data_IF_354658493584
#
_entry.id   IF_354658493584
#
_cell.length_a   1.000
_cell.length_b   1.000
_cell.length_c   1.000
_cell.angle_alpha   90.00
_cell.angle_beta   90.00
_cell.angle_gamma   90.00
#
_symmetry.space_group_name_H-M   'P 1'
#
loop_
_entity.id
_entity.type
_entity.pdbx_description
1 polymer ?
#
# COMPACT_ATOMS: atom_id res chain seq x y z
N UNK A 1 -5.74 0.18 34.87
CA UNK A 1 -6.97 1.61 34.33
C UNK A 1 -7.68 0.42 33.49
N UNK A 2 -8.70 0.48 33.09
CA UNK A 2 -9.84 0.04 32.23
C UNK A 2 -9.29 -0.02 30.07
N UNK A 3 -8.19 0.93 30.08
CA UNK A 3 -7.42 1.59 28.57
C UNK A 3 -6.47 0.32 28.40
N UNK A 4 -6.04 -0.45 28.91
CA UNK A 4 -5.30 -1.24 29.13
C UNK A 4 -5.51 -2.51 29.36
N UNK A 5 -6.32 -3.45 28.90
CA UNK A 5 -6.82 -4.53 29.66
C UNK A 5 -6.59 -5.89 28.40
N UNK A 6 -6.39 -5.16 27.18
CA UNK A 6 -6.18 -5.76 25.96
C UNK A 6 -4.75 -5.78 25.56
N UNK A 7 -3.59 -5.22 26.28
CA UNK A 7 -1.97 -5.57 26.34
C UNK A 7 -1.43 -6.00 26.97
N UNK A 8 -0.46 -7.03 26.94
CA UNK A 8 0.02 -8.10 27.81
C UNK A 8 1.09 -7.11 28.53
N UNK A 9 2.26 -7.82 28.93
CA UNK A 9 3.03 -7.64 30.33
C UNK A 9 3.74 -6.07 29.67
N UNK A 10 4.00 -5.59 28.10
CA UNK A 10 4.41 -4.90 27.70
C UNK A 10 3.73 -4.11 26.33
N UNK A 11 3.49 -3.19 26.08
CA UNK A 11 2.81 -2.72 24.89
C UNK A 11 2.64 -1.25 24.66
N UNK A 12 2.41 -0.48 23.58
CA UNK A 12 1.83 0.91 23.56
C UNK A 12 0.48 0.88 22.72
N UNK A 13 -0.47 1.66 23.53
CA UNK A 13 -1.79 2.09 22.62
C UNK A 13 -2.16 3.73 22.34
N UNK A 14 -2.08 3.62 20.93
CA UNK A 14 -2.56 4.79 20.88
C UNK A 14 -3.78 5.42 20.30
N UNK A 15 -4.70 5.81 20.91
CA UNK A 15 -6.14 6.46 20.19
C UNK A 15 -5.76 7.81 19.65
N UNK A 16 -6.62 7.87 18.54
CA UNK A 16 -6.87 9.61 17.59
C UNK A 16 -7.78 9.34 17.93
N UNK A 17 -8.32 10.67 18.07
CA UNK A 17 -9.63 11.22 17.82
C UNK A 17 -10.04 12.62 17.53
N UNK A 18 -11.08 12.84 17.14
CA UNK A 18 -11.19 14.30 16.26
C UNK A 18 -10.72 13.98 15.47
N UNK A 19 -11.04 13.40 14.19
CA UNK A 19 -10.61 12.53 13.17
C UNK A 19 -11.01 13.81 12.20
N UNK A 20 -10.29 14.25 11.01
CA UNK A 20 -10.20 14.81 9.78
C UNK A 20 -11.64 14.85 8.85
N UNK A 21 -12.75 15.80 8.64
CA UNK A 21 -13.37 15.92 8.10
C UNK A 21 -13.16 16.78 6.64
N UNK A 22 -13.72 16.15 5.62
CA UNK A 22 -13.58 17.01 4.18
C UNK A 22 -14.85 17.78 4.45
N UNK A 23 -14.61 19.16 3.32
CA UNK A 23 -15.61 19.94 3.07
C UNK A 23 -17.07 19.88 2.94
N UNK A 24 -17.39 18.27 3.04
CA UNK A 24 -18.76 18.18 3.21
C UNK A 24 -19.76 17.95 4.18
N UNK A 25 -18.72 18.10 5.67
CA UNK A 25 -18.57 17.39 6.54
C UNK A 25 -18.86 16.19 7.09
N UNK A 26 -17.86 15.19 6.15
CA UNK A 26 -17.87 13.74 6.44
C UNK A 26 -16.13 13.19 6.81
N UNK A 27 -16.30 12.28 7.71
CA UNK A 27 -15.02 11.60 7.50
C UNK A 27 -13.84 11.84 6.23
N UNK A 28 -12.89 11.75 6.29
CA UNK A 28 -11.91 11.83 5.12
C UNK A 28 -11.21 10.21 5.27
N UNK A 29 -11.70 9.64 6.00
CA UNK A 29 -11.71 8.04 6.16
C UNK A 29 -12.87 7.31 6.12
N UNK A 30 -13.77 6.70 5.27
CA UNK A 30 -14.32 5.70 5.46
C UNK A 30 -13.94 4.29 6.12
N UNK A 31 -15.29 4.14 7.42
CA UNK A 31 -15.14 2.77 8.37
C UNK A 31 -16.49 2.22 7.79
N UNK A 32 -17.54 2.86 7.30
CA UNK A 32 -18.64 1.67 6.66
C UNK A 32 -18.66 0.96 5.87
N UNK A 33 -18.10 1.53 4.50
CA UNK A 33 -18.01 0.60 3.49
C UNK A 33 -17.89 -0.49 2.94
N UNK A 34 -16.50 -0.80 3.62
CA UNK A 34 -16.04 -2.72 4.47
C UNK A 34 -15.43 -2.79 5.35
N UNK A 35 -16.12 -3.86 6.17
CA UNK A 35 -15.79 -4.03 7.64
C UNK A 35 -14.61 -4.90 7.91
N UNK A 36 -13.73 -4.68 7.37
CA UNK A 36 -12.05 -5.25 7.16
C UNK A 36 -11.36 -4.14 6.53
N UNK A 37 -11.96 -3.38 6.38
CA UNK A 37 -10.92 -1.83 5.77
C UNK A 37 -10.89 -0.80 6.46
N UNK A 38 -10.49 -0.06 5.88
CA UNK A 38 -10.15 1.50 6.22
C UNK A 38 -10.38 2.49 4.97
N UNK A 39 -10.97 2.39 4.07
CA UNK A 39 -11.16 3.27 2.96
C UNK A 39 -10.55 4.48 2.69
N UNK A 40 -10.32 5.95 1.75
CA UNK A 40 -10.22 6.73 1.20
C UNK A 40 -11.73 7.13 0.77
N UNK A 41 -12.12 8.24 1.32
CA UNK A 41 -13.55 8.42 0.46
C UNK A 41 -13.82 9.18 -0.29
N UNK A 42 -12.42 9.64 -1.07
CA UNK A 42 -12.30 10.22 -2.22
C UNK A 42 -12.21 9.53 -3.40
N UNK A 43 -12.79 8.22 -3.33
CA UNK A 43 -12.74 7.65 -4.41
C UNK A 43 -12.81 8.02 -5.99
N UNK A 44 -14.11 8.32 -5.50
CA UNK A 44 -15.04 8.98 -7.05
C UNK A 44 -14.44 9.84 -7.64
N UNK A 45 -13.64 10.86 -6.81
CA UNK A 45 -13.10 12.17 -7.62
C UNK A 45 -12.02 11.92 -8.42
N UNK A 46 -11.37 10.45 -7.71
CA UNK A 46 -10.69 10.20 -8.69
C UNK A 46 -10.49 9.50 -10.02
N UNK A 47 -12.25 9.30 -10.23
CA UNK A 47 -12.29 8.21 -11.69
C UNK A 47 -13.24 9.70 -12.47
N UNK A 48 -13.32 10.76 -11.77
CA UNK A 48 -14.35 11.66 -12.25
C UNK A 48 -13.46 12.13 -14.22
N UNK A 49 -14.80 12.01 -14.94
CA UNK A 49 -14.26 12.38 -16.39
C UNK A 49 -13.90 11.11 -17.20
N UNK A 50 -13.69 9.97 -16.75
CA UNK A 50 -13.54 8.71 -17.25
C UNK A 50 -15.29 8.16 -17.79
N UNK A 51 -14.93 7.33 -19.05
CA UNK A 51 -16.50 6.53 -19.28
C UNK A 51 -16.12 5.24 -18.15
N UNK A 52 -17.60 5.09 -18.22
CA UNK A 52 -17.89 3.76 -17.45
C UNK A 52 -17.04 2.62 -16.79
N UNK A 53 -16.71 2.08 -18.77
CA UNK A 53 -15.71 1.21 -19.01
C UNK A 53 -14.19 1.21 -18.14
N UNK A 54 -14.01 2.48 -18.52
CA UNK A 54 -12.76 3.30 -17.69
C UNK A 54 -12.33 2.33 -16.44
N UNK A 55 -13.50 3.29 -16.04
CA UNK A 55 -14.03 3.54 -14.27
C UNK A 55 -13.66 2.32 -13.44
N UNK A 56 -14.26 1.03 -14.10
CA UNK A 56 -14.10 -0.31 -13.61
C UNK A 56 -12.92 -0.45 -13.82
N UNK A 57 -12.19 -0.70 -14.94
CA UNK A 57 -10.75 -0.61 -14.96
C UNK A 57 -9.57 -0.38 -14.37
N UNK A 58 -9.87 0.70 -14.42
CA UNK A 58 -9.18 1.75 -13.43
C UNK A 58 -9.40 1.15 -11.66
N UNK A 59 -10.62 1.04 -11.49
CA UNK A 59 -11.10 0.60 -9.98
C UNK A 59 -10.77 -0.28 -9.71
N UNK A 60 -10.24 -1.64 -10.52
CA UNK A 60 -9.70 -3.11 -10.47
C UNK A 60 -8.37 -2.80 -10.57
N UNK A 61 -7.81 -2.16 -10.63
CA UNK A 61 -6.30 -1.81 -11.19
C UNK A 61 -6.16 -1.96 -9.66
N UNK A 62 -4.21 -2.25 -9.48
CA UNK A 62 -3.71 -2.26 -8.17
C UNK A 62 -3.54 -0.97 -7.67
N UNK A 63 -2.83 -0.36 -8.46
CA UNK A 63 -2.50 1.43 -8.11
C UNK A 63 -3.91 1.92 -7.42
N UNK A 64 -5.16 1.72 -8.28
CA UNK A 64 -6.14 2.64 -7.36
C UNK A 64 -6.50 1.68 -5.95
N UNK A 65 -6.79 0.30 -5.79
CA UNK A 65 -6.47 -0.23 -4.51
C UNK A 65 -5.60 0.27 -3.58
N UNK A 66 -3.97 0.62 -3.85
CA UNK A 66 -3.11 0.66 -3.29
C UNK A 66 -3.38 2.37 -2.95
N UNK A 67 -3.95 3.12 -3.78
CA UNK A 67 -4.35 4.30 -3.34
C UNK A 67 -5.65 4.79 -2.35
N UNK A 68 -6.46 3.94 -2.25
CA UNK A 68 -8.05 4.04 -1.63
C UNK A 68 -7.97 2.87 -0.55
N UNK A 69 -7.33 1.90 -0.10
CA UNK A 69 -7.59 1.03 0.66
C UNK A 69 -6.50 1.06 1.50
N UNK A 70 -6.45 1.14 2.88
CA UNK A 70 -5.84 0.87 3.68
C UNK A 70 -4.75 -0.41 4.18
N UNK A 71 -5.80 -1.47 4.08
CA UNK A 71 -5.84 -2.98 3.88
C UNK A 71 -4.69 -3.18 2.47
N UNK A 72 -4.94 -2.33 1.64
CA UNK A 72 -3.82 -3.09 0.24
C UNK A 72 -2.49 -2.45 -0.06
N UNK A 73 -2.78 -0.94 0.53
CA UNK A 73 -1.98 -0.48 1.26
C UNK A 73 -0.91 -1.28 2.23
N UNK A 74 -1.00 -1.37 3.13
CA UNK A 74 -0.53 -1.98 4.08
C UNK A 74 0.23 -4.22 4.03
N UNK A 75 -0.72 -4.21 2.87
CA UNK A 75 -0.14 -5.72 2.44
C UNK A 75 1.12 -5.79 1.85
N UNK A 76 1.85 -4.82 0.86
CA UNK A 76 2.87 -4.19 0.25
C UNK A 76 4.05 -3.41 1.11
N UNK A 77 3.55 -2.75 2.21
CA UNK A 77 4.06 -1.81 3.04
C UNK A 77 5.56 -2.46 3.60
N UNK A 78 5.90 -3.73 3.37
CA UNK A 78 7.23 -3.94 3.62
C UNK A 78 7.51 -4.90 2.90
N UNK A 79 9.11 -4.93 1.92
CA UNK A 79 9.34 -5.32 0.56
C UNK A 79 9.26 -7.54 1.66
N UNK A 80 9.65 -7.36 2.46
CA UNK A 80 10.13 -8.73 3.48
C UNK A 80 9.50 -8.80 3.92
N UNK A 81 8.01 -10.22 4.58
CA UNK A 81 7.51 -10.36 5.68
C UNK A 81 8.32 -10.86 7.02
N UNK A 82 8.14 -10.08 8.12
CA UNK A 82 8.79 -10.12 9.38
C UNK A 82 8.62 -11.84 10.26
N UNK A 83 9.23 -12.34 10.45
CA UNK A 83 8.50 -13.75 11.07
C UNK A 83 7.45 -13.32 12.30
N UNK A 84 8.14 -12.17 13.44
CA UNK A 84 7.36 -12.27 14.26
C UNK A 84 6.74 -10.51 14.44
N UNK A 85 5.96 -10.66 13.56
CA UNK A 85 5.17 -9.06 13.02
C UNK A 85 4.04 -9.77 12.12
N UNK A 86 2.95 -9.21 12.71
CA UNK A 86 1.79 -8.48 11.64
C UNK A 86 0.79 -7.69 11.97
N UNK A 87 -0.07 -7.23 10.82
CA UNK A 87 -0.61 -6.41 10.96
C UNK A 87 -1.98 -6.88 10.87
N UNK A 88 -2.83 -6.56 12.18
CA UNK A 88 -4.60 -6.66 11.96
C UNK A 88 -5.00 -4.92 11.80
N UNK A 89 -5.99 -5.33 10.52
CA UNK A 89 -6.54 -4.34 10.59
C UNK A 89 -7.85 -4.64 10.62
N UNK A 90 -9.03 -4.09 11.59
CA UNK A 90 -10.57 -4.63 12.20
C UNK A 90 -10.68 -5.88 12.60
N UNK A 91 -9.73 -5.86 13.24
CA UNK A 91 -9.58 -7.63 13.91
C UNK A 91 -8.89 -8.93 12.99
N UNK A 92 -9.06 -8.35 11.39
CA UNK A 92 -8.42 -9.01 10.24
C UNK A 92 -6.87 -9.08 10.26
N UNK A 93 -6.34 -10.33 9.84
CA UNK A 93 -4.92 -10.12 9.46
C UNK A 93 -4.94 -9.78 8.15
N UNK A 94 -3.75 -8.98 7.85
CA UNK A 94 -3.51 -8.45 6.70
C UNK A 94 -2.17 -9.23 6.04
N UNK A 95 -2.47 -9.61 5.02
CA UNK A 95 -2.13 -10.50 4.17
C UNK A 95 -0.83 -10.02 3.64
N UNK A 96 0.53 -10.58 3.80
CA UNK A 96 1.51 -9.57 3.25
C UNK A 96 1.59 -10.36 1.78
N UNK A 97 1.96 -9.49 0.66
CA UNK A 97 1.62 -9.41 -0.62
C UNK A 97 3.32 -9.12 -1.17
N UNK A 98 4.09 -9.82 -2.03
CA UNK A 98 5.31 -9.26 -2.95
C UNK A 98 4.82 -9.42 -4.13
N UNK A 99 4.88 -7.76 -4.59
CA UNK A 99 3.98 -7.11 -5.72
C UNK A 99 4.91 -8.02 -6.73
N UNK A 100 6.60 -8.17 -6.74
CA UNK A 100 7.05 -8.86 -7.60
C UNK A 100 7.20 -10.24 -7.97
N UNK A 101 6.39 -11.05 -7.09
CA UNK A 101 5.69 -12.51 -7.73
C UNK A 101 4.45 -12.22 -8.69
N UNK A 102 3.97 -11.15 -9.00
CA UNK A 102 2.69 -10.76 -9.26
C UNK A 102 3.02 -10.13 -11.23
N UNK A 103 4.55 -9.84 -11.28
CA UNK A 103 4.98 -9.34 -12.62
C UNK A 103 4.67 -10.23 -13.65
N UNK A 104 4.20 -10.23 -14.43
CA UNK A 104 4.34 -10.81 -15.66
C UNK A 104 5.45 -10.42 -16.36
N UNK A 105 5.86 -11.38 -17.34
CA UNK A 105 7.37 -11.16 -18.17
C UNK A 105 8.98 -10.34 -17.19
N UNK A 106 8.94 -10.90 -16.05
CA UNK A 106 9.74 -10.02 -15.05
C UNK A 106 11.27 -10.65 -15.53
N UNK A 107 11.91 -9.42 -15.43
CA UNK A 107 13.16 -9.72 -15.72
C UNK A 107 13.84 -9.01 -14.18
N UNK A 108 15.25 -8.82 -14.15
CA UNK A 108 15.57 -8.46 -12.97
C UNK A 108 16.78 -8.34 -13.26
N UNK A 109 17.51 -7.56 -12.75
CA UNK A 109 18.62 -6.74 -13.00
C UNK A 109 19.40 -5.87 -11.80
N UNK A 110 20.44 -5.69 -11.95
CA UNK A 110 21.55 -5.19 -10.59
C UNK A 110 21.84 -3.62 -10.67
N UNK A 111 21.28 -2.60 -10.19
CA UNK A 111 21.54 -1.14 -10.63
C UNK A 111 22.31 -1.04 -9.35
N UNK A 112 23.48 -0.35 -9.79
CA UNK A 112 25.39 -0.01 -9.19
C UNK A 112 24.97 1.98 -9.29
N UNK A 113 24.57 2.27 -8.22
CA UNK A 113 24.87 3.72 -8.25
C UNK A 113 26.28 4.27 -8.88
N UNK A 114 26.50 5.44 -9.05
CA UNK A 114 28.03 6.15 -9.61
C UNK A 114 27.85 6.86 -7.95
N UNK A 115 28.75 6.34 -6.74
CA UNK A 115 29.07 6.92 -5.91
C UNK A 115 30.46 7.73 -6.00
N UNK A 116 30.29 9.01 -5.44
CA UNK A 116 31.67 9.63 -4.89
C UNK A 116 32.64 9.10 -4.06
N UNK A 117 33.79 9.03 -4.23
CA UNK A 117 34.90 7.95 -3.97
C UNK A 117 34.71 7.39 -2.41
N UNK A 118 34.19 8.19 -1.48
CA UNK A 118 34.04 7.48 -0.28
C UNK A 118 32.80 6.84 0.03
N UNK A 119 32.18 6.49 -0.85
CA UNK A 119 30.55 5.67 -0.41
C UNK A 119 30.82 4.10 -1.17
N UNK A 120 30.71 3.19 0.05
CA UNK A 120 30.20 1.67 -0.21
C UNK A 120 29.14 1.83 -1.27
N UNK A 121 30.16 1.40 -2.21
CA UNK A 121 28.87 0.70 -3.83
C UNK A 121 28.13 -0.57 -3.33
N UNK A 122 26.97 0.29 -2.95
CA UNK A 122 25.52 -0.93 -3.17
C UNK A 122 24.91 -1.02 -3.77
N UNK A 123 25.15 -2.51 -4.93
CA UNK A 123 24.65 -2.78 -5.63
C UNK A 123 23.19 -2.83 -5.47
N UNK A 124 22.59 -2.91 -6.19
CA UNK A 124 20.46 -3.18 -5.97
C UNK A 124 19.98 -3.90 -6.61
N UNK A 125 19.13 -5.07 -6.30
CA UNK A 125 18.38 -5.60 -7.23
C UNK A 125 16.86 -5.03 -7.85
N UNK A 126 16.88 -4.84 -9.17
CA UNK A 126 15.50 -4.72 -9.70
C UNK A 126 14.98 -5.14 -10.37
N UNK A 127 13.85 -5.78 -10.05
CA UNK A 127 12.60 -6.23 -10.74
C UNK A 127 11.73 -5.90 -11.32
N UNK A 128 11.31 -5.72 -12.59
CA UNK A 128 10.97 -5.29 -13.56
C UNK A 128 9.88 -6.05 -14.47
N UNK A 129 8.84 -5.99 -14.80
CA UNK A 129 7.59 -6.35 -15.46
C UNK A 129 6.44 -5.48 -15.79
N UNK A 130 5.33 -6.48 -16.01
CA UNK A 130 3.76 -5.91 -16.38
C UNK A 130 3.17 -6.03 -15.41
N UNK A 131 2.43 -5.41 -14.98
CA UNK A 131 1.41 -5.66 -14.02
C UNK A 131 0.22 -6.85 -14.84
N UNK A 132 -0.56 -7.61 -13.98
CA UNK A 132 -1.46 -8.39 -14.62
C UNK A 132 -2.52 -7.85 -15.59
N UNK A 133 -2.56 -6.71 -15.47
CA UNK A 133 -3.74 -5.94 -16.52
C UNK A 133 -3.19 -5.25 -17.36
N UNK A 134 -1.83 -5.29 -17.69
CA UNK A 134 -1.23 -4.48 -18.98
C UNK A 134 -1.82 -5.48 -20.33
N UNK A 135 -1.55 -4.94 -21.04
CA UNK A 135 -1.02 -3.11 -21.38
C UNK A 135 -1.98 -2.16 -21.28
N UNK A 136 -3.69 -2.82 -20.71
CA UNK A 136 -5.08 -2.34 -21.13
C UNK A 136 -5.26 -0.81 -20.84
N UNK A 137 -4.46 -0.67 -19.24
CA UNK A 137 -4.54 1.11 -18.80
C UNK A 137 -3.81 1.74 -19.18
N UNK A 138 -2.53 1.65 -19.50
CA UNK A 138 -1.37 2.52 -19.20
C UNK A 138 -0.65 2.76 -18.48
N UNK A 139 -1.09 2.31 -17.02
CA UNK A 139 -0.39 2.82 -15.89
C UNK A 139 1.08 1.89 -15.68
N UNK A 140 1.96 2.75 -15.21
CA UNK A 140 3.14 2.16 -14.91
C UNK A 140 3.43 3.12 -13.68
N UNK A 141 4.60 2.14 -12.98
CA UNK A 141 4.99 2.91 -12.41
C UNK A 141 5.94 2.52 -11.53
N UNK A 142 6.80 2.72 -10.26
CA UNK A 142 8.05 1.76 -9.62
C UNK A 142 7.70 1.73 -8.15
N UNK A 143 7.46 0.44 -7.36
CA UNK A 143 7.73 0.69 -5.95
C UNK A 143 9.35 1.01 -5.49
N UNK A 144 9.59 1.86 -4.45
CA UNK A 144 10.68 1.97 -4.12
C UNK A 144 10.99 1.35 -2.22
N UNK A 145 11.19 1.02 -2.08
CA UNK A 145 11.54 -0.08 -0.64
C UNK A 145 12.89 0.83 0.14
N UNK A 146 13.07 1.42 1.19
CA UNK A 146 14.16 1.66 2.05
C UNK A 146 13.95 1.26 3.17
N UNK A 147 15.17 -0.09 3.98
CA UNK A 147 15.08 -0.62 4.60
C UNK A 147 14.19 -1.34 5.12
N UNK A 148 13.79 -1.76 4.02
CA UNK A 148 12.57 -2.96 4.10
C UNK A 148 11.06 -2.36 4.13
N UNK A 149 10.84 -1.06 3.89
CA UNK A 149 9.81 0.15 3.81
C UNK A 149 9.30 0.54 3.09
N UNK A 150 8.06 0.46 1.95
CA UNK A 150 7.94 1.52 0.79
C UNK A 150 7.97 2.81 1.42
N UNK A 151 8.60 3.06 -0.06
CA UNK A 151 8.56 4.88 0.06
C UNK A 151 7.79 5.58 -0.84
N UNK A 152 8.35 4.85 -1.90
CA UNK A 152 6.95 5.25 -3.25
C UNK A 152 6.79 4.14 -4.08
#
# INVERSE_FOLDING_TARGET
SVQFKDIESHGTKVVIYDLWMNDDGLLELDFDDDDEDILLRDQAKATAGTTKIQKEIIEQHISHRLRFSLRAYTSILYLKKYANFQIILRGKVVEHINIAHDLKFKKIFTYKPQVTHDSQVVSVKVDVGFAKEAPVLGIFGMNVYHKNRLIM
#
